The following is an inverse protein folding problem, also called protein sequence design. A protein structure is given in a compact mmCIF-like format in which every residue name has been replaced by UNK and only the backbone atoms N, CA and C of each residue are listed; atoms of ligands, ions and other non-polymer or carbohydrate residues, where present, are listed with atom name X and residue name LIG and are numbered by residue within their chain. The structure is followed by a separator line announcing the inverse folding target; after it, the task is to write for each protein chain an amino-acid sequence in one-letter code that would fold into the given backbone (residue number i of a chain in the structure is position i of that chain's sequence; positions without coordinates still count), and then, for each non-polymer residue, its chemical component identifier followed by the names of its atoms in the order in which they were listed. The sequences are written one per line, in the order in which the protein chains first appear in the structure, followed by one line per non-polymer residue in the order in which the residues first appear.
data_IF_077991268311
#
_entry.id   IF_077991268311
#
_cell.length_a   1.000
_cell.length_b   1.000
_cell.length_c   1.000
_cell.angle_alpha   90.00
_cell.angle_beta   90.00
_cell.angle_gamma   90.00
#
_symmetry.space_group_name_H-M   'P 1'
#
loop_
_entity.id
_entity.type
_entity.pdbx_description
1 polymer ?
#
# COMPACT_ATOMS: atom_id res chain seq x y z
N UNK A 1 34.01 55.22 31.67
CA UNK A 1 33.27 55.66 30.37
C UNK A 1 34.45 55.50 29.31
N UNK A 2 33.77 54.74 28.65
CA UNK A 2 34.14 54.97 26.75
C UNK A 2 32.67 54.05 26.43
N UNK A 3 32.36 55.42 25.79
CA UNK A 3 31.16 54.66 24.69
C UNK A 3 31.23 53.01 24.03
N UNK A 4 30.35 52.46 24.03
CA UNK A 4 29.77 51.32 23.17
C UNK A 4 29.69 51.82 21.91
N UNK A 5 30.03 51.24 21.10
CA UNK A 5 30.03 51.45 19.64
C UNK A 5 28.51 50.62 19.38
N UNK A 6 28.13 51.65 18.51
CA UNK A 6 26.45 51.07 17.58
C UNK A 6 26.92 50.00 16.68
N UNK A 7 26.60 48.89 16.40
CA UNK A 7 26.55 48.33 14.87
C UNK A 7 25.67 48.71 14.08
N UNK A 8 26.16 48.95 12.82
CA UNK A 8 25.63 49.67 11.97
C UNK A 8 24.98 48.43 10.97
N UNK A 9 24.35 47.79 11.39
CA UNK A 9 23.40 46.39 10.68
C UNK A 9 22.01 46.91 10.66
N UNK A 10 21.84 48.45 10.41
CA UNK A 10 20.58 48.51 9.35
C UNK A 10 20.60 48.97 7.97
N UNK A 11 20.59 48.04 7.03
CA UNK A 11 20.67 48.62 5.72
C UNK A 11 19.10 49.38 5.42
N UNK A 12 18.60 49.66 4.34
CA UNK A 12 17.69 50.58 4.17
C UNK A 12 16.23 49.40 4.63
N UNK A 13 15.45 49.65 4.97
CA UNK A 13 13.81 49.44 5.08
C UNK A 13 13.92 48.52 3.82
N UNK A 14 13.56 47.32 3.58
CA UNK A 14 12.78 46.86 2.51
C UNK A 14 11.59 47.11 2.74
N UNK A 15 10.74 47.87 2.35
CA UNK A 15 8.87 47.30 2.28
C UNK A 15 8.58 45.78 2.29
N UNK A 16 8.07 46.02 3.31
CA UNK A 16 7.54 44.64 3.86
C UNK A 16 6.16 44.39 3.29
N UNK A 17 6.23 44.05 1.33
CA UNK A 17 5.26 43.93 0.35
C UNK A 17 4.74 42.95 0.61
N UNK A 18 4.25 42.11 1.79
CA UNK A 18 3.50 41.08 1.77
C UNK A 18 1.93 41.30 0.76
N UNK A 19 1.51 40.80 -0.08
CA UNK A 19 0.53 40.75 -0.78
C UNK A 19 -0.70 40.65 0.30
N UNK A 20 -1.06 41.33 0.76
CA UNK A 20 -3.01 41.52 1.32
C UNK A 20 -3.41 40.33 1.03
N UNK A 21 -3.58 39.12 1.44
CA UNK A 21 -4.54 38.48 1.11
C UNK A 21 -6.07 38.52 1.61
N UNK A 22 -6.41 39.13 0.56
CA UNK A 22 -8.06 39.87 0.61
C UNK A 22 -9.12 38.50 0.57
N UNK A 23 -9.32 37.46 1.58
CA UNK A 23 -10.72 36.86 1.36
C UNK A 23 -11.85 37.54 1.37
N UNK A 24 -11.94 38.53 1.26
CA UNK A 24 -13.04 39.08 0.45
C UNK A 24 -13.29 39.69 -0.88
N UNK A 25 -12.42 38.95 -1.77
CA UNK A 25 -12.48 38.98 -3.08
C UNK A 25 -13.41 38.08 -3.80
N UNK A 26 -14.09 39.03 -4.92
CA UNK A 26 -15.08 38.53 -5.31
C UNK A 26 -15.03 37.15 -6.16
N UNK A 27 -13.41 37.04 -6.73
CA UNK A 27 -13.02 35.73 -7.18
C UNK A 27 -12.76 34.43 -6.22
N UNK A 28 -12.44 34.75 -4.87
CA UNK A 28 -12.82 34.18 -4.13
C UNK A 28 -14.28 32.94 -3.92
N UNK A 29 -14.84 34.02 -3.89
CA UNK A 29 -16.45 33.67 -3.26
C UNK A 29 -17.05 33.07 -5.18
N UNK A 30 -16.93 33.50 -5.93
CA UNK A 30 -17.20 32.72 -7.29
C UNK A 30 -16.28 31.13 -6.99
N UNK A 31 -15.10 31.05 -6.30
CA UNK A 31 -14.78 29.22 -6.27
C UNK A 31 -15.40 28.87 -5.50
N UNK A 32 -16.00 29.87 -4.35
CA UNK A 32 -16.83 28.70 -2.86
C UNK A 32 -18.17 28.59 -3.70
N UNK A 33 -18.69 29.49 -4.81
CA UNK A 33 -20.15 29.03 -5.16
C UNK A 33 -19.93 28.22 -5.81
N UNK A 34 -19.20 27.51 -6.91
CA UNK A 34 -18.45 26.58 -7.51
C UNK A 34 -18.55 25.53 -7.13
N UNK A 35 -18.01 25.56 -6.02
CA UNK A 35 -17.27 24.13 -5.05
C UNK A 35 -19.04 23.89 -4.25
N UNK A 36 -19.67 24.88 -3.87
CA UNK A 36 -20.92 23.92 -3.08
C UNK A 36 -22.17 23.47 -4.38
N UNK A 37 -22.26 24.50 -5.37
CA UNK A 37 -22.80 23.68 -6.56
C UNK A 37 -22.59 21.96 -6.62
N UNK A 38 -21.27 21.95 -7.24
CA UNK A 38 -20.47 20.57 -7.30
C UNK A 38 -20.69 19.28 -6.20
N UNK A 39 -21.22 19.88 -4.86
CA UNK A 39 -21.74 19.12 -3.90
C UNK A 39 -23.19 18.79 -4.06
N UNK A 40 -24.01 20.21 -4.23
CA UNK A 40 -25.42 19.97 -4.49
C UNK A 40 -25.43 19.17 -5.76
N UNK A 41 -24.83 18.52 -6.47
CA UNK A 41 -25.64 17.58 -8.07
C UNK A 41 -26.50 16.67 -7.17
N UNK A 42 -27.15 16.51 -7.37
CA UNK A 42 -28.51 14.98 -6.98
C UNK A 42 -27.60 13.65 -7.85
N UNK A 43 -27.31 13.00 -7.00
CA UNK A 43 -26.66 11.57 -7.74
C UNK A 43 -28.81 11.01 -7.89
N UNK A 44 -28.72 10.84 -8.90
CA UNK A 44 -30.04 10.18 -9.47
C UNK A 44 -29.89 8.34 -9.18
N UNK A 45 -31.10 8.00 -8.67
CA UNK A 45 -31.73 6.50 -8.53
C UNK A 45 -31.39 5.67 -9.28
N UNK A 46 -30.55 4.20 -9.27
CA UNK A 46 -30.33 3.55 -10.40
C UNK A 46 -31.74 2.78 -10.85
N UNK A 47 -32.03 2.53 -12.19
CA UNK A 47 -33.45 2.40 -12.35
C UNK A 47 -33.20 0.52 -12.32
N UNK A 48 -34.20 0.48 -11.64
CA UNK A 48 -34.68 -0.95 -11.35
C UNK A 48 -35.26 -1.27 -12.63
N UNK A 49 -34.87 -2.89 -12.98
CA UNK A 49 -35.29 -3.94 -13.90
C UNK A 49 -36.16 -5.05 -13.34
N UNK A 50 -36.60 -5.18 -12.84
CA UNK A 50 -37.49 -6.37 -12.49
C UNK A 50 -37.95 -7.30 -13.67
N UNK A 51 -37.64 -8.06 -14.93
CA UNK A 51 -38.94 -9.42 -15.35
C UNK A 51 -38.35 -10.39 -15.05
N UNK A 52 -40.03 -10.93 -14.92
CA UNK A 52 -40.35 -12.02 -14.33
C UNK A 52 -39.94 -13.46 -15.28
N UNK A 53 -39.96 -14.67 -14.68
CA UNK A 53 -40.09 -15.97 -15.10
C UNK A 53 -40.45 -16.47 -16.56
N UNK A 54 -39.61 -17.73 -16.49
CA UNK A 54 -40.49 -18.58 -17.06
C UNK A 54 -39.50 -19.92 -16.45
N UNK A 55 -40.38 -20.39 -15.26
CA UNK A 55 -40.21 -22.19 -15.45
C UNK A 55 -40.60 -23.26 -16.38
N UNK A 56 -39.86 -24.04 -17.04
CA UNK A 56 -40.46 -24.99 -17.08
C UNK A 56 -39.18 -26.49 -17.59
N UNK A 57 -39.04 -27.26 -17.10
CA UNK A 57 -38.71 -28.73 -17.49
C UNK A 57 -37.57 -29.08 -18.22
N UNK A 58 -37.30 -30.75 -17.28
CA UNK A 58 -36.61 -31.78 -18.33
C UNK A 58 -34.81 -31.79 -18.29
N UNK A 59 -34.50 -32.77 -17.39
CA UNK A 59 -33.62 -33.84 -17.27
C UNK A 59 -32.55 -33.88 -18.66
N UNK A 60 -31.52 -33.95 -18.21
CA UNK A 60 -30.60 -34.51 -19.05
C UNK A 60 -29.28 -35.11 -18.21
N UNK A 61 -29.39 -36.00 -17.05
CA UNK A 61 -28.07 -36.76 -16.73
C UNK A 61 -27.28 -37.88 -17.49
N UNK A 62 -26.53 -36.78 -17.84
CA UNK A 62 -25.38 -37.64 -18.95
C UNK A 62 -23.90 -37.29 -18.61
N UNK A 63 -23.01 -38.48 -17.98
CA UNK A 63 -21.50 -37.94 -17.58
C UNK A 63 -21.23 -38.08 -19.34
N UNK A 64 -19.41 -37.63 -19.28
CA UNK A 64 -18.78 -37.91 -18.50
C UNK A 64 -17.55 -36.86 -19.00
N UNK A 65 -16.86 -36.71 -17.68
CA UNK A 65 -15.62 -36.22 -17.30
C UNK A 65 -14.53 -36.51 -16.85
N UNK A 66 -13.76 -37.25 -17.24
CA UNK A 66 -12.17 -38.09 -16.68
C UNK A 66 -11.97 -36.97 -15.70
N UNK A 67 -11.48 -37.35 -14.65
CA UNK A 67 -10.33 -36.77 -13.58
C UNK A 67 -8.81 -36.31 -14.38
N UNK A 68 -8.90 -35.36 -15.16
CA UNK A 68 -7.73 -35.35 -15.40
C UNK A 68 -6.77 -34.75 -14.19
N UNK A 69 -6.06 -35.82 -13.40
CA UNK A 69 -4.78 -35.14 -12.86
C UNK A 69 -3.75 -34.33 -13.95
N UNK A 70 -4.05 -33.45 -13.67
CA UNK A 70 -3.42 -32.14 -14.43
C UNK A 70 -1.80 -31.87 -13.12
N UNK A 71 -0.97 -32.62 -13.46
CA UNK A 71 0.34 -32.03 -12.75
C UNK A 71 0.44 -30.69 -12.64
N UNK A 72 0.68 -30.21 -11.78
CA UNK A 72 0.69 -28.80 -11.57
C UNK A 72 2.05 -28.79 -12.15
N UNK A 73 2.42 -27.93 -13.94
CA UNK A 73 4.05 -27.88 -14.54
C UNK A 73 4.15 -26.51 -13.43
N UNK A 74 5.52 -27.00 -13.20
CA UNK A 74 6.31 -25.69 -12.72
C UNK A 74 6.25 -24.54 -13.39
N UNK A 75 5.67 -24.68 -14.66
CA UNK A 75 5.95 -23.07 -15.29
C UNK A 75 4.75 -21.94 -15.02
N UNK A 76 3.95 -22.10 -14.03
CA UNK A 76 3.06 -21.52 -13.83
C UNK A 76 3.25 -19.77 -12.75
N UNK A 77 4.48 -20.29 -12.37
CA UNK A 77 5.41 -19.48 -11.45
C UNK A 77 5.98 -18.31 -12.39
N UNK A 78 6.39 -18.90 -14.02
CA UNK A 78 6.98 -18.01 -15.18
C UNK A 78 6.38 -15.98 -14.87
N UNK A 79 4.70 -16.05 -14.69
CA UNK A 79 4.41 -14.73 -14.87
C UNK A 79 4.46 -13.73 -14.82
N UNK A 80 5.15 -14.22 -12.87
CA UNK A 80 5.41 -12.98 -12.38
C UNK A 80 6.97 -13.09 -12.18
N UNK A 81 7.77 -11.86 -12.99
CA UNK A 81 9.19 -11.62 -13.08
C UNK A 81 9.95 -12.30 -11.61
N UNK A 82 10.95 -12.08 -11.61
CA UNK A 82 11.66 -12.22 -10.39
C UNK A 82 11.46 -10.84 -9.24
N UNK A 83 11.46 -11.11 -7.87
CA UNK A 83 10.86 -10.66 -7.09
C UNK A 83 12.10 -9.17 -6.96
N UNK A 84 11.22 -8.06 -7.01
CA UNK A 84 12.35 -6.53 -6.77
C UNK A 84 13.39 -6.77 -5.90
N UNK A 85 14.50 -5.92 -6.30
CA UNK A 85 15.68 -5.88 -4.63
C UNK A 85 15.27 -5.39 -3.96
N UNK A 86 15.43 -5.70 -2.84
CA UNK A 86 15.42 -5.16 -1.75
C UNK A 86 15.60 -3.63 -1.55
N UNK A 87 15.40 -2.39 -1.44
CA UNK A 87 15.92 -1.22 -1.18
C UNK A 87 17.17 -0.76 -0.06
N UNK A 88 18.19 -0.56 -0.26
CA UNK A 88 19.31 0.07 0.63
C UNK A 88 20.06 1.12 0.47
N UNK A 89 19.49 2.74 -0.28
CA UNK A 89 19.73 3.90 0.22
C UNK A 89 19.27 4.34 1.07
N UNK A 90 19.59 5.05 1.47
CA UNK A 90 19.76 5.59 2.94
C UNK A 90 18.36 6.38 2.84
N UNK A 91 17.93 5.91 4.15
CA UNK A 91 16.48 6.94 4.33
C UNK A 91 15.11 6.13 3.21
N UNK A 92 15.69 5.63 2.24
CA UNK A 92 14.24 4.42 1.61
C UNK A 92 13.86 3.84 2.52
N UNK A 93 12.26 4.46 2.16
CA UNK A 93 11.39 3.37 3.02
C UNK A 93 10.30 2.13 2.16
N UNK A 94 10.64 1.54 2.33
CA UNK A 94 10.09 0.11 2.48
C UNK A 94 8.59 -0.18 3.86
N UNK A 95 7.37 -0.33 2.93
CA UNK A 95 6.84 -0.96 3.91
C UNK A 95 6.16 -2.33 3.59
N UNK A 96 5.77 -2.76 4.77
CA UNK A 96 5.66 -4.37 4.52
C UNK A 96 3.66 -4.50 5.46
N UNK A 97 3.26 -4.57 4.25
CA UNK A 97 1.57 -4.72 4.75
C UNK A 97 1.19 -5.76 5.01
N UNK A 98 0.70 -6.13 6.14
CA UNK A 98 0.16 -7.76 5.70
C UNK A 98 -0.62 -8.00 7.69
N UNK A 99 -1.08 -9.31 7.97
CA UNK A 99 -1.40 -9.61 9.12
C UNK A 99 -1.06 -9.51 10.30
N UNK A 100 -1.23 -8.60 11.64
CA UNK A 100 -0.88 -8.88 12.83
C UNK A 100 0.99 -9.47 12.83
N UNK A 101 1.09 -10.07 12.83
CA UNK A 101 2.64 -11.22 13.23
C UNK A 101 3.16 -11.29 11.74
N UNK A 102 2.68 -11.51 10.47
CA UNK A 102 2.84 -11.49 9.43
C UNK A 102 3.75 -10.69 8.93
N UNK A 103 3.23 -9.21 9.16
CA UNK A 103 4.01 -8.29 8.50
C UNK A 103 5.26 -7.73 9.44
N UNK A 104 4.81 -7.97 10.48
CA UNK A 104 6.46 -7.56 11.39
C UNK A 104 7.50 -8.93 11.11
N UNK A 105 7.02 -10.09 10.76
CA UNK A 105 7.67 -11.14 10.58
C UNK A 105 8.78 -10.97 8.91
N UNK A 106 7.65 -10.40 8.41
CA UNK A 106 8.43 -10.41 6.79
C UNK A 106 9.24 -9.29 6.79
N UNK A 107 8.94 -8.14 7.55
CA UNK A 107 9.52 -6.54 8.22
C UNK A 107 10.64 -6.77 8.59
N UNK A 108 11.05 -8.11 9.44
CA UNK A 108 12.22 -8.51 9.86
C UNK A 108 13.76 -8.85 8.85
N UNK A 109 13.09 -9.74 8.18
CA UNK A 109 13.46 -11.14 7.26
C UNK A 109 14.28 -9.96 6.53
N UNK A 110 12.84 -8.82 5.72
CA UNK A 110 12.99 -8.07 4.72
C UNK A 110 14.55 -7.13 4.55
N UNK A 111 14.30 -6.66 6.25
CA UNK A 111 14.80 -5.82 6.61
C UNK A 111 16.18 -6.31 6.96
N UNK A 112 16.77 -7.61 7.28
CA UNK A 112 18.21 -8.68 7.11
C UNK A 112 18.37 -8.54 6.15
N UNK A 113 17.62 -8.85 5.04
CA UNK A 113 18.05 -9.00 3.85
C UNK A 113 18.43 -7.88 3.16
N UNK A 114 18.60 -6.56 3.78
CA UNK A 114 18.56 -5.46 3.35
C UNK A 114 19.54 -4.06 4.07
N UNK A 115 20.22 -4.77 5.15
CA UNK A 115 20.75 -3.91 6.22
C UNK A 115 20.60 -2.85 6.63
N UNK A 116 19.04 -3.31 6.91
CA UNK A 116 18.19 -1.77 7.15
C UNK A 116 17.40 -1.64 8.75
N UNK A 117 17.05 -1.09 9.03
CA UNK A 117 16.61 -1.25 10.59
C UNK A 117 14.61 -1.41 10.24
N UNK A 118 14.40 -2.06 11.26
CA UNK A 118 13.04 -1.81 11.40
C UNK A 118 12.62 -0.80 12.13
N UNK A 119 11.04 0.01 11.24
CA UNK A 119 10.73 1.05 11.88
C UNK A 119 9.30 1.23 12.03
N UNK A 120 8.27 1.20 12.88
CA UNK A 120 6.80 1.49 12.53
C UNK A 120 6.82 2.56 12.07
N UNK A 121 5.54 2.53 11.01
CA UNK A 121 5.16 4.16 10.28
C UNK A 121 3.91 4.64 10.14
N UNK A 122 3.04 5.43 11.35
CA UNK A 122 1.51 4.80 11.00
C UNK A 122 0.84 6.22 10.21
N UNK A 123 2.12 7.24 9.83
CA UNK A 123 1.45 8.33 9.01
C UNK A 123 2.38 9.16 7.83
N UNK A 124 2.51 10.03 7.88
CA UNK A 124 3.20 11.04 6.64
C UNK A 124 4.06 11.51 7.55
N UNK A 125 4.04 12.14 9.01
CA UNK A 125 5.30 12.39 9.57
C UNK A 125 5.55 11.75 9.84
N UNK A 126 5.61 10.51 11.08
CA UNK A 126 6.13 9.42 10.87
C UNK A 126 6.93 8.68 9.85
N UNK A 127 6.49 8.75 8.60
CA UNK A 127 7.64 8.20 7.84
C UNK A 127 8.54 9.15 7.47
N UNK A 128 8.26 10.85 7.39
CA UNK A 128 9.43 11.62 6.91
C UNK A 128 10.50 11.22 8.52
N UNK A 129 10.11 11.39 10.04
CA UNK A 129 10.87 11.27 10.95
C UNK A 129 11.92 10.04 10.83
N UNK A 130 11.25 8.64 10.44
CA UNK A 130 11.31 7.27 10.03
C UNK A 130 12.84 7.75 8.63
N UNK A 131 12.17 8.25 7.74
CA UNK A 131 13.86 8.50 6.93
C UNK A 131 14.76 9.55 7.25
N UNK A 132 14.10 10.48 7.97
CA UNK A 132 15.71 11.13 8.35
C UNK A 132 16.11 10.09 9.58
N UNK A 133 16.08 9.92 10.13
CA UNK A 133 16.29 8.51 10.64
C UNK A 133 17.39 7.67 9.89
N UNK A 134 16.04 7.25 8.71
CA UNK A 134 17.75 6.21 7.92
C UNK A 134 18.63 6.60 7.65
N UNK A 135 18.31 8.25 6.79
CA UNK A 135 19.86 9.14 6.52
C UNK A 135 20.72 9.15 7.45
N UNK A 136 20.58 9.83 8.68
CA UNK A 136 21.32 9.58 10.17
C UNK A 136 22.12 8.39 10.35
N UNK A 137 21.94 7.52 10.32
CA UNK A 137 22.25 6.22 10.74
C UNK A 137 22.84 5.39 9.65
N UNK A 138 22.43 6.01 8.10
CA UNK A 138 23.43 5.40 6.90
C UNK A 138 22.60 4.19 6.35
N UNK A 139 21.34 3.99 6.78
CA UNK A 139 20.53 2.57 6.40
C UNK A 139 19.14 2.83 5.99
N UNK A 140 18.65 1.98 5.17
CA UNK A 140 17.03 2.09 4.82
C UNK A 140 16.35 1.50 5.85
N UNK A 141 15.00 1.92 5.52
CA UNK A 141 13.96 1.69 6.72
C UNK A 141 12.78 0.58 6.05
N UNK A 142 12.50 -0.16 6.92
CA UNK A 142 11.21 -0.84 6.71
C UNK A 142 10.00 -0.91 7.85
N UNK A 143 9.29 -1.06 7.43
CA UNK A 143 8.09 -0.51 8.11
C UNK A 143 6.86 -1.65 8.24
N UNK A 144 6.96 -2.40 9.13
CA UNK A 144 5.45 -3.08 9.37
C UNK A 144 4.21 -2.28 9.46
N UNK A 145 3.48 -2.55 8.31
CA UNK A 145 2.05 -2.10 8.75
C UNK A 145 0.75 -3.56 8.82
N UNK A 146 -0.16 -3.30 10.16
CA UNK A 146 -0.43 -4.71 10.73
C UNK A 146 -2.24 -4.06 10.17
N UNK A 147 -2.89 -5.16 9.87
CA UNK A 147 -4.61 -5.13 9.07
C UNK A 147 -4.41 -6.13 10.91
N UNK A 148 -6.06 -5.16 11.06
CA UNK A 148 -6.55 -6.03 11.56
C UNK A 148 -8.06 -7.20 11.39
N UNK A 149 -8.01 -6.89 10.12
CA UNK A 149 -9.22 -7.37 9.58
C UNK A 149 -9.05 -7.53 8.04
N UNK A 150 -9.86 -8.35 6.99
CA UNK A 150 -9.31 -8.18 5.71
C UNK A 150 -10.06 -6.96 5.14
N UNK A 151 -11.14 -6.40 5.79
CA UNK A 151 -11.70 -5.45 5.49
C UNK A 151 -11.26 -4.18 6.18
N UNK A 152 -10.61 -4.38 6.84
CA UNK A 152 -9.59 -3.39 7.22
C UNK A 152 -8.93 -1.71 6.12
N UNK A 153 -8.44 -2.31 5.03
CA UNK A 153 -7.47 -1.58 4.11
C UNK A 153 -8.58 -0.49 3.82
N UNK A 154 -9.68 -0.33 3.73
CA UNK A 154 -10.66 0.98 3.28
C UNK A 154 -10.47 1.85 4.28
N UNK A 155 -10.74 1.38 5.65
CA UNK A 155 -10.39 2.45 6.69
C UNK A 155 -9.14 2.87 6.77
N UNK A 156 -7.89 2.38 6.21
CA UNK A 156 -6.21 2.64 6.27
C UNK A 156 -6.37 3.68 5.26
N UNK A 157 -7.18 3.60 4.05
CA UNK A 157 -6.46 4.07 2.80
C UNK A 157 -5.78 5.39 3.00
N UNK A 158 -6.51 6.48 3.57
CA UNK A 158 -6.13 7.68 3.40
C UNK A 158 -4.73 7.94 4.28
N UNK A 159 -4.24 7.20 5.24
CA UNK A 159 -3.21 7.52 5.99
C UNK A 159 -2.44 6.73 5.05
N UNK A 160 -2.62 5.20 5.04
CA UNK A 160 -1.47 5.11 3.82
C UNK A 160 -1.03 5.75 2.65
N UNK A 161 -1.55 6.00 1.66
CA UNK A 161 -1.44 6.55 1.03
C UNK A 161 -0.54 7.84 1.10
N UNK A 162 -0.97 8.46 2.76
CA UNK A 162 0.02 10.06 3.18
C UNK A 162 1.32 9.32 3.11
N UNK A 163 1.63 8.03 3.28
CA UNK A 163 3.15 7.84 4.06
C UNK A 163 3.99 7.94 2.84
N UNK A 164 4.19 7.26 1.36
CA UNK A 164 4.39 7.89 0.62
C UNK A 164 6.00 6.86 -0.11
N UNK A 165 5.62 5.14 0.49
CA UNK A 165 6.86 4.67 0.36
C UNK A 165 7.28 4.28 -1.03
N UNK A 166 8.68 4.08 -0.94
CA UNK A 166 9.26 3.80 -2.05
C UNK A 166 9.27 2.69 -2.71
N UNK A 167 8.99 1.22 -1.99
CA UNK A 167 8.86 0.00 -1.91
C UNK A 167 7.68 -0.36 -1.16
N UNK A 168 6.78 -1.20 -1.65
CA UNK A 168 5.36 -1.85 -0.96
C UNK A 168 5.30 -3.16 -1.27
N UNK A 169 5.52 -3.64 -0.15
CA UNK A 169 5.44 -5.36 0.32
C UNK A 169 4.07 -5.92 0.73
N UNK A 170 3.46 -7.04 0.16
CA UNK A 170 2.82 -7.28 1.04
C UNK A 170 2.78 -9.09 1.59
N UNK A 171 2.57 -8.83 3.16
CA UNK A 171 2.80 -10.42 3.98
C UNK A 171 2.01 -11.21 3.96
N UNK A 172 1.99 -12.12 3.64
CA UNK A 172 0.96 -13.26 3.15
C UNK A 172 1.16 -14.45 3.63
N UNK A 173 0.78 -15.10 4.49
CA UNK A 173 0.65 -16.37 4.94
C UNK A 173 -0.18 -17.71 3.61
N UNK A 174 0.33 -18.22 2.66
CA UNK A 174 -0.47 -19.35 2.20
C UNK A 174 -1.38 -20.38 2.41
N UNK A 175 -1.12 -20.54 4.07
CA UNK A 175 -2.05 -21.71 4.33
C UNK A 175 -3.59 -20.64 4.96
N UNK A 176 -3.72 -19.27 4.47
CA UNK A 176 -4.64 -18.91 4.39
C UNK A 176 -5.84 -18.93 2.94
N UNK A 177 -6.75 -18.32 3.45
CA UNK A 177 -8.10 -18.39 2.22
C UNK A 177 -7.58 -18.05 1.05
N UNK A 178 -7.28 -18.08 0.05
CA UNK A 178 -6.64 -17.65 -1.17
C UNK A 178 -7.96 -16.52 -1.64
N UNK A 179 -9.26 -16.71 -1.74
CA UNK A 179 -9.80 -15.07 -2.45
C UNK A 179 -10.14 -14.26 -1.14
N UNK A 180 -9.84 -14.44 0.09
CA UNK A 180 -9.79 -12.98 1.14
C UNK A 180 -8.09 -12.76 1.21
N UNK A 181 -7.25 -13.31 0.69
CA UNK A 181 -6.18 -12.80 0.26
C UNK A 181 -6.05 -11.66 -1.21
N UNK A 182 -6.66 -12.12 -2.14
CA UNK A 182 -6.88 -12.02 -3.56
C UNK A 182 -7.75 -10.03 -3.45
N UNK A 183 -8.41 -10.04 -2.60
CA UNK A 183 -9.30 -9.41 -2.07
C UNK A 183 -8.46 -7.66 -1.37
N UNK A 184 -7.88 -8.62 0.02
CA UNK A 184 -7.04 -7.56 0.47
C UNK A 184 -5.96 -6.82 -0.15
N UNK A 185 -5.14 -7.65 -0.85
CA UNK A 185 -4.08 -7.39 -1.99
C UNK A 185 -4.17 -6.61 -3.14
N UNK A 186 -5.56 -6.60 -3.57
CA UNK A 186 -6.30 -5.86 -4.23
C UNK A 186 -6.37 -4.65 -3.80
N UNK A 187 -7.62 -4.72 -2.53
CA UNK A 187 -7.47 -3.25 -1.90
C UNK A 187 -5.98 -2.37 -1.63
N UNK A 188 -4.99 -3.23 -1.18
CA UNK A 188 -3.86 -2.31 -1.13
C UNK A 188 -2.92 -1.85 -2.08
N UNK A 189 -3.20 -3.29 -3.32
CA UNK A 189 -2.50 -2.46 -4.51
C UNK A 189 -3.67 -1.08 -5.22
N UNK A 190 -4.58 -1.31 -5.27
CA UNK A 190 -5.12 -0.13 -5.26
C UNK A 190 -4.78 1.04 -4.70
N UNK A 191 -4.17 0.99 -3.72
CA UNK A 191 -3.66 2.54 -2.77
C UNK A 191 -2.28 2.86 -2.94
N UNK A 192 -1.21 1.66 -2.59
CA UNK A 192 0.01 1.72 -2.52
C UNK A 192 1.00 1.22 -3.78
N UNK A 193 0.21 0.31 -4.95
CA UNK A 193 0.47 -0.21 -6.12
C UNK A 193 2.00 -1.24 -5.03
N UNK A 194 1.92 -2.50 -5.11
CA UNK A 194 2.16 -3.37 -4.43
C UNK A 194 3.32 -4.04 -5.82
N UNK A 195 4.50 -3.64 -5.24
CA UNK A 195 5.37 -4.13 -5.60
C UNK A 195 5.95 -5.87 -5.86
N UNK A 196 5.52 -6.27 -4.44
CA UNK A 196 6.09 -8.06 -4.53
C UNK A 196 5.23 -8.66 -3.25
N UNK A 197 4.89 -9.77 -2.87
CA UNK A 197 4.93 -10.40 -1.98
C UNK A 197 5.46 -11.08 -1.27
N UNK A 198 5.96 -11.18 -0.01
CA UNK A 198 6.60 -11.88 0.83
C UNK A 198 5.89 -12.95 1.62
N UNK A 199 5.80 -14.42 0.69
CA UNK A 199 5.31 -15.40 1.11
C UNK A 199 5.61 -16.36 1.98
N UNK A 200 4.99 -16.81 3.44
CA UNK A 200 5.02 -17.49 4.55
C UNK A 200 4.08 -18.98 4.62
N UNK A 201 4.42 -19.98 4.91
CA UNK A 201 3.82 -21.03 5.30
C UNK A 201 3.81 -21.77 4.18
N UNK A 202 4.34 -22.35 3.23
CA UNK A 202 4.12 -23.00 2.21
C UNK A 202 4.56 -24.28 2.54
N UNK A 203 5.03 -24.69 3.87
CA UNK A 203 4.84 -26.11 4.21
C UNK A 203 3.67 -26.28 4.83
N UNK A 204 2.48 -25.15 5.13
CA UNK A 204 1.34 -25.29 6.20
C UNK A 204 0.23 -25.82 4.86
N UNK A 205 0.64 -25.76 3.41
CA UNK A 205 -0.20 -25.98 2.63
C UNK A 205 -0.15 -26.60 1.57
N UNK A 206 -1.16 -27.56 0.84
CA UNK A 206 -0.50 -28.39 -0.66
C UNK A 206 -0.97 -27.65 -1.49
N UNK A 207 -1.20 -26.30 -1.63
CA UNK A 207 -1.13 -25.72 -2.71
C UNK A 207 -0.68 -23.71 -2.55
N UNK A 208 0.38 -24.12 -2.52
CA UNK A 208 1.26 -22.72 -1.95
C UNK A 208 1.58 -21.86 -3.11
N UNK A 209 1.62 -22.87 -4.33
CA UNK A 209 1.18 -22.07 -6.25
C UNK A 209 0.43 -21.24 -6.02
N UNK A 210 -0.94 -21.17 -5.52
CA UNK A 210 -2.13 -20.18 -5.71
C UNK A 210 -1.63 -19.13 -5.85
N UNK A 211 -0.53 -18.16 -5.18
CA UNK A 211 0.06 -16.89 -5.02
C UNK A 211 -0.09 -16.50 -6.63
N UNK A 212 0.75 -17.09 -7.60
CA UNK A 212 0.91 -16.95 -8.74
C UNK A 212 -0.70 -16.30 -9.35
N UNK A 213 -1.82 -16.37 -9.50
CA UNK A 213 -3.18 -15.45 -10.35
C UNK A 213 -2.96 -13.93 -9.50
N UNK A 214 -1.94 -13.76 -8.21
CA UNK A 214 -2.35 -12.71 -8.18
C UNK A 214 -1.03 -11.62 -8.90
N UNK A 215 -0.56 -12.64 -9.81
CA UNK A 215 0.19 -11.18 -11.02
C UNK A 215 0.77 -10.93 -10.16
N UNK A 216 1.63 -10.91 -9.09
CA UNK A 216 3.07 -9.86 -8.27
C UNK A 216 3.88 -11.23 -8.27
N UNK A 217 5.21 -10.40 -8.45
CA UNK A 217 6.56 -11.47 -7.92
C UNK A 217 6.89 -11.66 -6.51
N UNK A 218 6.55 -12.99 -6.70
CA UNK A 218 6.74 -13.66 -4.89
C UNK A 218 8.02 -13.62 -4.73
N UNK A 219 8.53 -13.62 -3.32
CA UNK A 219 9.71 -13.82 -2.22
C UNK A 219 9.20 -14.79 -1.16
N UNK A 220 9.61 -15.86 -1.41
CA UNK A 220 9.12 -17.04 -0.52
C UNK A 220 10.63 -16.78 0.65
N UNK A 221 9.79 -16.59 1.94
CA UNK A 221 10.70 -16.31 3.33
C UNK A 221 10.61 -17.45 3.96
N UNK A 222 10.13 -18.75 3.84
CA UNK A 222 10.10 -20.16 4.36
C UNK A 222 11.28 -20.74 4.15
N UNK A 223 12.12 -19.95 2.77
CA UNK A 223 13.45 -21.03 2.64
C UNK A 223 14.66 -20.09 3.26
N UNK A 224 15.56 -21.03 3.26
CA UNK A 224 16.96 -20.40 4.46
C UNK A 224 17.46 -19.48 3.61
N UNK A 225 17.69 -18.00 3.86
CA UNK A 225 18.54 -17.28 3.14
C UNK A 225 19.85 -17.90 2.27
N UNK A 226 20.04 -18.11 0.93
CA UNK A 226 21.47 -18.77 0.32
C UNK A 226 22.41 -17.78 0.82
#
# INVERSE_FOLDING_TARGET
MPSRSRPEWLGPETDDITPAVSTSSHAFQAILDDLVRTLDAPVGPPAAAAGALSADDAHSLTAPASSASASPSADDTALAGPPPARLQGRGDLTIVVGFGGDAREAARILAEGADAAVHPVSDRRAALAARAEGVRRGCAIVAPVELDAVDAVAALAADLASIAPDQVWVAVDVSRRLDDTRRWVGEVDAVLAVDGIAATGARRTAGPHGLAALARPVLWLDAPPA
#
